data_IF_801147917655
#
_entry.id   IF_801147917655
#
_cell.length_a   1.000
_cell.length_b   1.000
_cell.length_c   1.000
_cell.angle_alpha   90.00
_cell.angle_beta   90.00
_cell.angle_gamma   90.00
#
_symmetry.space_group_name_H-M   'P 1'
#
loop_
_entity.id
_entity.type
_entity.pdbx_description
1 polymer ?
#
# COMPACT_ATOMS: atom_id res chain seq x y z
N UNK A 1 -9.75 11.65 -32.76
CA UNK A 1 -9.87 12.35 -31.46
C UNK A 1 -10.79 10.65 -30.74
N UNK A 2 -10.20 10.53 -29.69
CA UNK A 2 -9.83 11.05 -28.64
C UNK A 2 -9.08 10.21 -28.03
N UNK A 3 -7.83 10.61 -27.39
CA UNK A 3 -6.96 9.63 -26.82
C UNK A 3 -7.85 9.31 -25.05
N UNK A 4 -8.65 8.41 -24.64
CA UNK A 4 -8.88 8.46 -23.13
C UNK A 4 -7.77 7.41 -22.74
N UNK A 5 -5.90 7.75 -22.67
CA UNK A 5 -5.97 7.37 -21.57
C UNK A 5 -6.19 7.10 -20.63
N UNK A 6 -6.71 6.21 -20.18
CA UNK A 6 -7.65 5.85 -18.50
C UNK A 6 -6.70 5.87 -17.68
N UNK A 7 -6.11 6.86 -17.26
CA UNK A 7 -5.72 7.06 -15.65
C UNK A 7 -6.20 6.08 -14.93
N UNK A 8 -6.02 4.82 -15.29
CA UNK A 8 -6.60 3.81 -14.05
C UNK A 8 -5.83 4.38 -13.09
N UNK A 9 -5.63 5.17 -12.31
CA UNK A 9 -4.91 5.14 -11.15
C UNK A 9 -5.61 3.83 -9.99
N UNK A 10 -4.44 3.07 -10.31
CA UNK A 10 -4.28 1.77 -8.80
C UNK A 10 -5.42 2.35 -7.60
N UNK A 11 -6.37 1.76 -7.46
CA UNK A 11 -7.08 2.27 -5.98
C UNK A 11 -6.71 1.31 -4.88
N UNK A 12 -5.60 1.56 -4.32
CA UNK A 12 -4.96 0.92 -2.97
C UNK A 12 -5.34 2.01 -1.71
N UNK A 13 -5.48 0.57 -1.02
CA UNK A 13 -6.14 0.51 0.48
C UNK A 13 -5.10 1.53 1.30
N UNK A 14 -6.41 2.38 1.97
CA UNK A 14 -5.92 3.35 2.88
C UNK A 14 -5.72 2.58 3.81
N UNK A 15 -4.94 2.60 5.42
CA UNK A 15 -5.16 2.15 6.62
C UNK A 15 -6.63 2.27 7.16
N UNK A 16 -7.40 3.16 6.88
CA UNK A 16 -8.68 3.03 7.13
C UNK A 16 -10.27 2.06 6.89
N UNK A 17 -9.50 1.23 5.68
CA UNK A 17 -10.23 0.14 4.60
C UNK A 17 -9.91 -0.91 4.90
N UNK A 18 -9.01 -1.22 6.00
CA UNK A 18 -8.86 -2.51 7.04
C UNK A 18 -10.11 -2.73 8.09
N UNK A 19 -10.19 -4.08 7.88
CA UNK A 19 -11.52 -4.68 9.23
C UNK A 19 -11.27 -4.51 10.39
N UNK A 20 -9.31 -3.90 10.33
CA UNK A 20 -9.02 -4.15 11.76
C UNK A 20 -8.37 -2.96 12.16
N UNK A 21 -7.94 -2.42 13.52
CA UNK A 21 -6.56 -1.47 13.65
C UNK A 21 -5.57 -1.58 12.88
N UNK A 22 -5.16 -0.53 11.91
CA UNK A 22 -3.74 -0.39 11.70
C UNK A 22 -2.71 0.21 12.69
N UNK A 23 -1.92 0.04 13.25
CA UNK A 23 -1.22 0.75 14.16
C UNK A 23 -0.45 1.96 13.37
N UNK A 24 -1.24 2.83 14.13
CA UNK A 24 -0.26 4.70 13.72
C UNK A 24 1.39 4.77 12.74
N UNK A 25 1.96 4.13 13.15
CA UNK A 25 3.36 3.79 12.65
C UNK A 25 3.19 3.19 11.68
N UNK A 26 2.51 2.11 11.33
CA UNK A 26 2.19 1.17 10.14
C UNK A 26 1.23 2.44 9.00
N UNK A 27 -0.24 2.59 9.64
CA UNK A 27 -0.96 3.60 8.49
C UNK A 27 0.26 4.97 8.34
N UNK A 28 0.67 5.36 9.06
CA UNK A 28 1.50 6.29 8.96
C UNK A 28 2.25 6.04 6.81
N UNK A 29 3.32 5.36 7.24
CA UNK A 29 3.67 4.63 6.16
C UNK A 29 2.95 4.45 4.93
N UNK A 30 1.88 3.62 5.14
CA UNK A 30 0.89 3.27 4.25
C UNK A 30 0.87 4.43 3.34
N UNK A 31 -0.09 5.29 3.93
CA UNK A 31 -0.77 6.98 3.72
C UNK A 31 0.83 7.54 2.58
N UNK A 32 1.88 7.32 3.41
CA UNK A 32 2.96 8.05 2.26
C UNK A 32 3.45 7.63 0.90
N UNK A 33 3.44 6.33 0.98
CA UNK A 33 3.15 4.78 0.01
C UNK A 33 2.57 5.31 -0.94
N UNK A 34 0.97 5.08 -0.08
CA UNK A 34 -0.28 5.55 -0.99
C UNK A 34 0.00 6.47 -1.75
N UNK A 35 0.40 7.81 -0.91
CA UNK A 35 0.30 9.13 -1.49
C UNK A 35 1.32 9.25 -2.93
N UNK A 36 2.50 8.69 -2.71
CA UNK A 36 3.60 8.84 -3.48
C UNK A 36 3.39 7.86 -4.71
N UNK A 37 2.47 6.89 -4.83
CA UNK A 37 1.91 5.79 -5.40
C UNK A 37 1.24 7.01 -6.40
N UNK A 38 0.23 7.28 -5.83
CA UNK A 38 -0.76 8.08 -6.87
C UNK A 38 0.23 9.15 -7.22
N UNK A 39 1.05 10.09 -6.39
CA UNK A 39 1.57 10.87 -7.28
C UNK A 39 2.72 10.76 -8.51
N UNK A 40 3.02 9.33 -8.71
CA UNK A 40 3.86 8.74 -9.75
C UNK A 40 5.43 8.77 -9.59
N UNK A 41 5.60 8.50 -7.46
CA UNK A 41 7.18 8.64 -7.44
C UNK A 41 7.87 8.36 -7.17
N UNK A 42 9.55 8.72 -7.93
CA UNK A 42 10.36 7.49 -8.36
C UNK A 42 10.72 6.71 -7.44
N UNK A 43 10.61 7.21 -6.09
CA UNK A 43 11.35 6.61 -5.11
C UNK A 43 10.74 6.28 -3.57
N UNK A 44 9.88 5.23 -4.15
CA UNK A 44 9.47 4.43 -2.90
C UNK A 44 9.86 3.30 -2.61
N UNK A 45 11.15 2.66 -2.90
CA UNK A 45 11.49 1.92 -2.66
C UNK A 45 11.97 1.71 -1.12
N UNK A 46 12.12 2.94 -0.01
CA UNK A 46 12.67 3.30 1.31
C UNK A 46 10.72 3.35 1.67
N UNK A 47 10.13 3.31 1.13
CA UNK A 47 8.87 3.56 1.95
C UNK A 47 8.11 2.15 2.20
N UNK A 48 8.89 0.85 0.72
CA UNK A 48 8.25 -0.30 1.29
C UNK A 48 9.07 -1.16 2.41
N UNK A 49 10.63 -0.57 2.31
CA UNK A 49 11.34 -1.29 3.58
C UNK A 49 11.01 -0.54 4.68
N UNK A 50 10.51 0.34 4.65
CA UNK A 50 10.08 0.91 6.13
C UNK A 50 8.56 0.15 6.65
N UNK A 51 8.08 -0.15 5.85
CA UNK A 51 6.45 -0.73 5.73
C UNK A 51 6.75 -2.13 5.96
N UNK A 52 7.40 -2.84 5.75
CA UNK A 52 8.47 -4.14 6.38
C UNK A 52 8.73 -4.10 7.71
N UNK A 53 9.44 -2.84 8.27
CA UNK A 53 9.19 -2.87 9.31
C UNK A 53 8.42 -2.48 10.04
N UNK A 54 7.61 -1.23 9.86
CA UNK A 54 6.47 -1.54 11.28
C UNK A 54 5.61 -2.10 10.30
N UNK A 55 5.08 -3.34 9.90
CA UNK A 55 4.11 -4.30 9.90
C UNK A 55 4.56 -5.15 10.71
N UNK A 56 6.06 -5.40 10.86
CA UNK A 56 6.46 -6.43 11.99
C UNK A 56 6.23 -5.80 13.51
N UNK A 57 5.58 -4.80 14.02
CA UNK A 57 5.44 -4.18 14.90
C UNK A 57 4.46 -4.17 14.95
N UNK A 58 3.13 -5.17 14.28
CA UNK A 58 1.75 -5.43 14.51
C UNK A 58 1.70 -6.61 15.32
N UNK A 59 0.41 -6.58 16.39
CA UNK A 59 0.50 -7.29 17.46
C UNK A 59 0.00 -9.02 16.83
N UNK A 60 -0.96 -9.16 15.66
CA UNK A 60 -1.42 -10.21 14.85
C UNK A 60 -0.58 -10.43 13.60
N UNK A 61 -0.15 -11.66 13.65
CA UNK A 61 0.87 -12.16 12.47
C UNK A 61 -0.21 -12.42 11.20
N UNK A 62 -1.34 -12.99 11.61
CA UNK A 62 -2.18 -12.90 10.20
C UNK A 62 -2.40 -11.77 9.59
N UNK A 63 -2.96 -10.75 10.88
CA UNK A 63 -2.87 -9.63 9.74
C UNK A 63 -1.50 -8.93 9.50
N UNK A 64 -0.46 -8.98 10.13
CA UNK A 64 0.98 -8.46 9.38
C UNK A 64 0.82 -9.24 8.30
N UNK A 65 0.86 -10.01 8.40
CA UNK A 65 1.01 -11.01 6.66
C UNK A 65 0.52 -10.33 6.13
N UNK A 66 -1.11 -9.95 6.18
CA UNK A 66 -2.27 -10.02 4.89
C UNK A 66 -1.81 -8.21 4.59
N UNK A 67 -1.72 -7.31 5.42
CA UNK A 67 -1.10 -5.93 5.23
C UNK A 67 -0.06 -5.73 4.41
N UNK A 68 1.05 -6.91 4.75
CA UNK A 68 2.29 -6.41 4.54
C UNK A 68 2.16 -7.60 2.84
N UNK A 69 1.48 -8.39 2.58
CA UNK A 69 1.47 -9.34 1.37
C UNK A 69 0.93 -8.15 0.32
N UNK A 70 -0.45 -7.14 0.85
CA UNK A 70 -1.11 -6.70 -0.35
C UNK A 70 -0.03 -5.24 -0.38
N UNK A 71 0.95 -4.58 0.20
CA UNK A 71 1.03 -3.47 -0.29
C UNK A 71 2.73 -4.18 -1.27
N UNK A 72 3.13 -5.08 -0.10
CA UNK A 72 4.46 -5.61 -0.91
C UNK A 72 4.69 -6.39 -1.71
N UNK A 73 3.69 -7.09 -2.50
CA UNK A 73 3.54 -7.96 -3.31
C UNK A 73 2.46 -7.31 -4.76
N UNK A 74 2.39 -5.96 -4.34
CA UNK A 74 1.70 -4.96 -5.22
C UNK A 74 0.62 -5.54 -5.49
N UNK A 75 -0.73 -6.57 -4.73
CA UNK A 75 -1.76 -6.79 -5.17
C UNK A 75 -3.21 -6.08 -5.68
N UNK A 76 -2.63 -4.96 -5.18
CA UNK A 76 -3.79 -4.06 -5.78
C UNK A 76 -2.89 -3.38 -7.21
N UNK A 77 -2.20 -3.89 -8.06
CA UNK A 77 -1.80 -3.50 -9.43
C UNK A 77 -1.95 -4.76 -9.89
N UNK A 78 -2.13 -6.00 -9.06
CA UNK A 78 -1.96 -7.49 -10.08
C UNK A 78 -3.24 -7.14 -10.76
N UNK A 79 -3.24 -7.43 -12.07
CA UNK A 79 -3.62 -7.50 -13.22
C UNK A 79 -3.87 -8.89 -13.34
N UNK A 80 -5.24 -9.27 -12.80
CA UNK A 80 -5.80 -10.58 -13.39
C UNK A 80 -6.15 -11.26 -14.47
N UNK A 81 -4.63 -12.02 -15.12
CA UNK A 81 -4.98 -12.40 -16.57
C UNK A 81 -5.89 -13.36 -16.76
#
# INVERSE_FOLDING_TARGET
>A
MGCLMSENKPFIRRPEDWPFPIPEITAETINDLVDAIERGDRYIGSLYGELDGSTREMEHLDEETLVRNYYLLEEWNRDDE
#
